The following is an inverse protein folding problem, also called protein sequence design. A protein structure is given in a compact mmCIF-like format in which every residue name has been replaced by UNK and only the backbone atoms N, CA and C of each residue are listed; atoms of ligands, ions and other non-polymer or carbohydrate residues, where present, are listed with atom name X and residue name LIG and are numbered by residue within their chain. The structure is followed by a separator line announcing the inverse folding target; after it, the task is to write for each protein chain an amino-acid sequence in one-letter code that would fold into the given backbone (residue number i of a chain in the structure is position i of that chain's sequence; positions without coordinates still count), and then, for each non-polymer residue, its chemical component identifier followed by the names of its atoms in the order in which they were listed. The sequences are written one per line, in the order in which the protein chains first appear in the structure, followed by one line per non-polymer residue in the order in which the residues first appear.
data_IF_666456155464
#
_entry.id   IF_666456155464
#
_cell.length_a   1.000
_cell.length_b   1.000
_cell.length_c   1.000
_cell.angle_alpha   90.00
_cell.angle_beta   90.00
_cell.angle_gamma   90.00
#
_symmetry.space_group_name_H-M   'P 1'
#
loop_
_entity.id
_entity.type
_entity.pdbx_description
1 polymer ?
#
# COMPACT_ATOMS: atom_id res chain seq x y z
N UNK A 1 -11.45 32.08 -12.06
CA UNK A 1 -10.96 31.62 -12.32
C UNK A 1 -10.98 30.30 -11.44
N UNK A 2 -11.75 28.99 -11.81
CA UNK A 2 -12.00 28.00 -11.01
C UNK A 2 -10.48 27.21 -11.04
N UNK A 3 -9.88 27.01 -10.22
CA UNK A 3 -8.30 25.94 -10.53
C UNK A 3 -8.81 24.74 -10.51
N UNK A 4 -8.03 24.18 -11.59
CA UNK A 4 -8.67 22.89 -11.65
C UNK A 4 -7.53 21.91 -11.13
N UNK A 5 -7.75 20.75 -10.60
CA UNK A 5 -7.71 19.72 -9.84
C UNK A 5 -5.95 19.86 -9.67
N UNK A 6 -5.43 19.08 -10.88
CA UNK A 6 -4.16 19.15 -10.88
C UNK A 6 -3.18 20.45 -10.60
N UNK A 7 -3.97 21.77 -10.38
CA UNK A 7 -3.20 22.74 -9.72
C UNK A 7 -3.64 23.01 -8.77
N UNK A 8 -4.52 22.28 -7.83
CA UNK A 8 -4.44 22.55 -6.35
C UNK A 8 -3.86 21.53 -6.19
N UNK A 9 -3.67 20.47 -6.86
CA UNK A 9 -2.33 19.07 -6.41
C UNK A 9 -1.00 19.66 -6.28
N UNK A 10 -0.62 20.52 -7.16
CA UNK A 10 0.65 21.63 -7.30
C UNK A 10 0.70 22.65 -6.18
N UNK A 11 -0.10 23.18 -6.29
CA UNK A 11 -0.34 24.12 -4.61
C UNK A 11 -0.06 23.54 -3.49
N UNK A 12 -1.18 22.75 -3.45
CA UNK A 12 -0.15 22.03 -2.12
C UNK A 12 0.57 21.44 -1.84
N UNK A 13 1.97 21.24 -2.40
CA UNK A 13 2.74 20.68 -2.35
C UNK A 13 3.81 22.29 -2.15
N UNK A 14 3.83 23.08 -2.37
CA UNK A 14 4.36 24.63 -2.15
C UNK A 14 3.50 25.88 -1.82
N UNK A 15 2.59 25.71 -2.22
CA UNK A 15 2.01 27.50 -1.76
C UNK A 15 0.72 27.07 -1.04
N UNK A 16 0.87 27.11 0.12
CA UNK A 16 -0.05 26.79 1.75
C UNK A 16 -0.86 28.64 1.74
N UNK A 17 -0.52 29.22 1.02
CA UNK A 17 -1.27 30.67 0.96
C UNK A 17 -2.21 30.37 0.29
N UNK A 18 -2.04 29.76 -0.68
CA UNK A 18 -2.96 29.74 -2.01
C UNK A 18 -3.81 28.51 -1.65
N UNK A 19 -3.56 27.59 -0.79
CA UNK A 19 -4.28 26.47 -0.33
C UNK A 19 -5.05 27.13 0.72
N UNK A 20 -4.97 27.93 1.77
CA UNK A 20 -5.57 28.52 2.70
C UNK A 20 -7.24 29.02 2.01
N UNK A 21 -6.87 29.80 0.86
CA UNK A 21 -8.16 29.99 0.46
C UNK A 21 -9.26 28.79 -0.24
N UNK A 22 -8.29 27.75 -0.44
CA UNK A 22 -9.38 26.78 -0.63
C UNK A 22 -10.64 26.17 -0.21
N UNK A 23 -10.63 26.41 1.56
CA UNK A 23 -11.41 26.47 2.79
C UNK A 23 -12.99 26.58 2.10
N UNK A 24 -12.89 27.75 1.16
CA UNK A 24 -14.01 27.95 0.24
C UNK A 24 -14.34 26.98 -0.77
N UNK A 25 -13.82 26.07 -1.14
CA UNK A 25 -14.18 24.98 -1.93
C UNK A 25 -15.81 24.46 -1.11
N UNK A 26 -16.47 24.01 -2.31
CA UNK A 26 -17.59 22.50 -2.02
C UNK A 26 -17.26 20.76 -2.20
N UNK A 27 -17.58 20.74 -0.57
CA UNK A 27 -17.04 19.30 -0.34
C UNK A 27 -16.96 18.60 -0.89
N UNK A 28 -17.65 18.16 -2.41
CA UNK A 28 -17.50 17.48 -3.93
C UNK A 28 -16.33 17.93 -4.56
N UNK A 29 -15.47 18.93 -4.68
CA UNK A 29 -14.38 18.86 -5.27
C UNK A 29 -13.30 18.65 -4.77
N UNK A 30 -13.31 18.62 -3.16
CA UNK A 30 -12.44 18.53 -2.16
C UNK A 30 -12.13 16.41 -2.25
N UNK A 31 -13.56 16.16 -2.69
CA UNK A 31 -13.13 14.58 -2.75
C UNK A 31 -13.28 14.13 -4.20
N UNK A 32 -13.51 15.32 -5.06
CA UNK A 32 -12.85 14.85 -6.70
C UNK A 32 -11.21 15.03 -6.55
N UNK A 33 -10.34 15.93 -5.42
CA UNK A 33 -9.36 16.27 -5.48
C UNK A 33 -8.71 14.77 -4.97
N UNK A 34 -9.21 14.60 -3.76
CA UNK A 34 -8.63 13.12 -2.98
C UNK A 34 -8.65 12.05 -4.36
N UNK A 35 -9.56 11.94 -4.68
CA UNK A 35 -9.57 10.55 -5.83
C UNK A 35 -7.77 10.78 -6.64
N UNK A 36 -8.06 11.84 -7.38
CA UNK A 36 -6.53 12.32 -7.94
C UNK A 36 -5.46 12.43 -7.27
N UNK A 37 -5.66 12.91 -6.22
CA UNK A 37 -3.89 12.82 -5.62
C UNK A 37 -4.21 11.42 -5.05
N UNK A 38 -4.98 10.59 -4.55
CA UNK A 38 -4.16 9.07 -4.21
C UNK A 38 -4.33 8.49 -6.21
N UNK A 39 -4.52 8.43 -6.88
CA UNK A 39 -4.47 8.06 -7.57
C UNK A 39 -2.98 8.19 -8.25
N UNK A 40 -2.01 9.44 -8.26
CA UNK A 40 -0.66 10.14 -8.17
C UNK A 40 -0.15 9.65 -7.30
N UNK A 41 -0.39 9.36 -5.83
CA UNK A 41 0.42 8.90 -4.87
C UNK A 41 0.04 7.45 -4.63
N UNK A 42 -0.71 6.96 -5.23
CA UNK A 42 -0.53 5.35 -5.64
C UNK A 42 0.37 4.53 -6.82
N UNK A 43 1.03 5.91 -7.37
CA UNK A 43 1.83 5.33 -8.95
C UNK A 43 3.44 4.75 -8.13
N UNK A 44 3.92 5.07 -7.84
CA UNK A 44 5.39 4.46 -6.87
C UNK A 44 4.94 2.97 -6.80
N UNK A 45 4.21 2.59 -5.70
CA UNK A 45 3.61 1.51 -5.43
C UNK A 45 3.34 0.86 -6.35
N UNK A 46 2.47 1.30 -7.11
CA UNK A 46 2.07 0.31 -8.30
C UNK A 46 3.13 0.24 -9.42
N UNK A 47 3.73 0.57 -9.37
CA UNK A 47 5.35 0.36 -9.99
C UNK A 47 5.95 -0.67 -9.74
N UNK A 48 6.29 -0.11 -8.52
CA UNK A 48 7.22 -1.07 -7.59
C UNK A 48 6.84 -2.73 -6.93
N UNK A 49 5.57 -2.80 -7.24
CA UNK A 49 4.03 -3.74 -6.99
C UNK A 49 4.95 -4.98 -7.54
N UNK A 50 4.30 -4.49 -9.35
CA UNK A 50 4.41 -4.73 -10.67
C UNK A 50 5.40 -5.54 -10.83
N UNK A 51 6.82 -4.65 -10.87
CA UNK A 51 8.41 -5.20 -10.84
C UNK A 51 8.57 -6.45 -10.04
N UNK A 52 8.27 -6.12 -9.19
CA UNK A 52 8.31 -7.36 -7.80
C UNK A 52 7.35 -8.40 -8.19
N UNK A 53 6.41 -8.51 -8.53
CA UNK A 53 5.50 -9.48 -8.57
C UNK A 53 6.25 -10.14 -9.74
N UNK A 54 6.78 -9.40 -10.96
CA UNK A 54 6.64 -9.84 -12.47
C UNK A 54 7.66 -10.31 -12.08
N UNK A 55 8.90 -9.91 -11.71
CA UNK A 55 10.60 -10.33 -11.25
C UNK A 55 10.24 -11.77 -10.25
N UNK A 56 9.48 -12.18 -9.35
CA UNK A 56 8.98 -13.40 -8.42
C UNK A 56 8.38 -14.27 -9.36
N UNK A 57 7.52 -14.10 -10.55
CA UNK A 57 6.93 -15.02 -10.81
C UNK A 57 7.85 -15.63 -12.57
N UNK A 58 9.15 -14.92 -12.66
CA UNK A 58 9.67 -15.00 -14.03
C UNK A 58 10.69 -15.87 -13.50
N UNK A 59 11.68 -15.48 -11.73
CA UNK A 59 12.35 -16.46 -11.34
C UNK A 59 12.26 -18.06 -10.86
N UNK A 60 10.99 -17.89 -9.97
CA UNK A 60 10.21 -19.27 -10.09
C UNK A 60 9.98 -20.10 -11.49
N UNK A 61 9.66 -19.42 -12.63
CA UNK A 61 9.57 -20.19 -14.21
C UNK A 61 10.73 -20.42 -15.13
N UNK A 62 12.44 -19.92 -14.01
CA UNK A 62 13.55 -20.48 -14.32
C UNK A 62 13.87 -21.20 -13.81
N UNK A 63 13.22 -22.10 -12.43
CA UNK A 63 13.36 -22.74 -11.62
C UNK A 63 13.45 -24.12 -12.75
N UNK A 64 14.24 -25.32 -12.86
CA UNK A 64 14.53 -26.60 -12.97
C UNK A 64 13.90 -27.58 -12.58
N UNK A 65 12.63 -27.27 -12.53
CA UNK A 65 11.33 -28.47 -12.28
C UNK A 65 11.81 -29.82 -11.88
N UNK A 66 12.71 -30.31 -12.94
CA UNK A 66 13.10 -31.93 -13.00
C UNK A 66 13.29 -32.19 -11.94
N UNK A 67 14.58 -31.37 -11.15
CA UNK A 67 15.00 -31.03 -10.06
C UNK A 67 14.76 -31.39 -8.68
N UNK A 68 13.25 -31.23 -8.12
CA UNK A 68 12.37 -31.17 -7.53
C UNK A 68 11.75 -32.45 -7.52
N UNK A 69 12.03 -33.51 -6.29
CA UNK A 69 11.51 -34.64 -6.04
C UNK A 69 9.93 -34.00 -6.39
N UNK A 70 9.27 -35.72 -6.56
CA UNK A 70 7.75 -35.34 -6.79
C UNK A 70 7.21 -35.21 -5.42
N UNK A 71 6.01 -34.60 -5.41
CA UNK A 71 5.21 -34.19 -4.61
C UNK A 71 3.84 -33.70 -5.29
N UNK A 72 3.02 -34.04 -3.45
CA UNK A 72 1.41 -34.15 -3.69
C UNK A 72 1.14 -33.22 -2.48
N UNK A 73 0.10 -32.64 -2.95
CA UNK A 73 -0.93 -31.89 -1.56
C UNK A 73 -1.85 -33.11 -1.71
N UNK A 74 -1.98 -33.50 -0.40
CA UNK A 74 -3.35 -34.76 -0.29
C UNK A 74 -3.96 -34.28 1.11
N UNK A 75 -5.47 -34.08 1.33
CA UNK A 75 -5.92 -33.68 2.58
C UNK A 75 -5.20 -32.88 3.22
N UNK A 76 -4.87 -31.53 2.18
CA UNK A 76 -4.52 -30.61 3.26
C UNK A 76 -2.98 -30.51 3.98
N UNK A 77 -2.70 -31.41 3.35
CA UNK A 77 -1.43 -31.96 4.09
C UNK A 77 -0.22 -32.44 2.23
N UNK A 78 1.39 -31.80 2.40
CA UNK A 78 2.40 -32.35 1.53
C UNK A 78 2.77 -33.25 1.65
N UNK A 79 2.75 -34.33 0.82
CA UNK A 79 3.36 -35.60 0.68
C UNK A 79 4.74 -35.68 -0.13
N UNK A 80 5.87 -35.57 0.51
CA UNK A 80 6.89 -35.42 -0.43
C UNK A 80 7.80 -36.13 0.79
N UNK A 81 8.73 -37.35 -0.76
CA UNK A 81 9.58 -38.32 0.04
C UNK A 81 10.68 -37.69 0.37
N UNK A 82 10.98 -36.58 0.08
CA UNK A 82 12.77 -35.56 0.21
C UNK A 82 12.55 -34.33 0.47
N UNK A 83 12.91 -33.70 1.20
CA UNK A 83 13.42 -32.65 1.21
C UNK A 83 13.75 -31.94 0.00
N UNK A 84 13.15 -30.66 -0.38
CA UNK A 84 14.25 -29.57 -0.95
C UNK A 84 14.52 -28.65 -1.10
N UNK A 85 15.56 -28.12 -1.32
CA UNK A 85 15.95 -26.65 -1.15
C UNK A 85 16.62 -26.26 -2.16
N UNK A 86 15.46 -25.37 -3.12
CA UNK A 86 16.29 -24.75 -4.45
C UNK A 86 15.85 -22.98 -4.52
N UNK A 87 16.82 -22.33 -4.87
CA UNK A 87 16.62 -20.84 -4.51
C UNK A 87 15.48 -19.77 -4.58
N UNK A 88 14.83 -20.70 -5.00
CA UNK A 88 13.27 -20.12 -5.34
C UNK A 88 11.67 -20.83 -5.18
N UNK A 89 12.26 -22.28 -5.04
CA UNK A 89 11.51 -22.77 -4.82
C UNK A 89 11.55 -23.99 -3.22
N UNK A 90 10.95 -24.27 -2.43
CA UNK A 90 11.58 -24.66 -1.24
C UNK A 90 10.26 -25.99 -0.78
N UNK A 91 10.76 -27.15 -0.50
CA UNK A 91 9.58 -28.25 -0.46
C UNK A 91 9.84 -28.99 0.67
N UNK A 92 9.65 -28.72 2.02
CA UNK A 92 10.12 -29.30 3.53
C UNK A 92 8.84 -29.87 4.06
N UNK A 93 8.62 -31.14 3.78
CA UNK A 93 7.73 -32.09 4.42
C UNK A 93 7.70 -32.29 6.03
N UNK A 94 6.74 -32.13 6.91
CA UNK A 94 7.17 -32.02 8.11
C UNK A 94 7.67 -31.14 8.82
N UNK A 95 7.63 -29.94 8.12
CA UNK A 95 7.84 -28.41 8.87
C UNK A 95 7.09 -27.94 9.31
N UNK A 96 7.12 -27.14 10.34
CA UNK A 96 6.52 -26.33 10.98
C UNK A 96 6.74 -24.43 10.83
N UNK A 97 7.54 -24.09 9.76
CA UNK A 97 8.72 -23.11 9.96
C UNK A 97 7.55 -21.89 9.05
N UNK A 98 8.46 -20.75 10.05
CA UNK A 98 7.14 -19.59 10.05
C UNK A 98 8.03 -18.92 9.22
N UNK A 99 6.86 -17.80 8.74
CA UNK A 99 7.56 -16.49 7.29
C UNK A 99 9.00 -16.16 8.24
N UNK A 100 8.63 -16.09 9.43
CA UNK A 100 10.26 -15.06 10.35
C UNK A 100 11.51 -15.84 10.06
N UNK A 101 11.45 -17.38 9.78
CA UNK A 101 12.45 -18.31 10.45
C UNK A 101 12.78 -18.47 8.75
N UNK A 102 12.51 -18.48 7.67
CA UNK A 102 12.29 -18.78 6.26
C UNK A 102 13.04 -17.46 5.99
N UNK A 103 12.49 -16.56 6.42
CA UNK A 103 13.02 -15.05 5.84
C UNK A 103 14.23 -14.87 5.84
N UNK A 104 15.06 -15.97 7.15
CA UNK A 104 16.53 -15.24 7.67
C UNK A 104 17.23 -15.99 6.30
N UNK A 105 16.68 -17.45 5.43
CA UNK A 105 17.02 -18.34 4.81
C UNK A 105 17.17 -17.68 3.38
N UNK A 106 15.66 -17.40 2.87
CA UNK A 106 15.19 -17.52 1.44
C UNK A 106 14.53 -15.67 1.32
N UNK A 107 15.43 -14.77 0.45
CA UNK A 107 15.10 -13.54 0.25
C UNK A 107 13.25 -13.14 -0.34
N UNK A 108 13.38 -14.52 -1.22
CA UNK A 108 11.88 -14.62 -2.16
C UNK A 108 11.94 -15.79 -2.63
N UNK A 109 10.69 -16.17 -2.68
CA UNK A 109 10.34 -17.64 -3.20
C UNK A 109 9.15 -18.42 -2.90
N UNK A 110 8.66 -19.48 -3.34
CA UNK A 110 7.65 -20.40 -3.11
C UNK A 110 8.47 -21.23 -1.85
N UNK A 111 7.66 -21.89 -0.50
CA UNK A 111 7.91 -22.23 0.44
C UNK A 111 6.95 -23.65 1.24
N UNK A 112 6.58 -24.13 0.61
CA UNK A 112 5.84 -25.77 0.93
C UNK A 112 6.48 -26.58 2.24
N UNK A 113 5.19 -26.25 2.80
CA UNK A 113 5.61 -26.71 4.44
C UNK A 113 4.09 -28.17 4.56
N UNK A 114 4.73 -28.37 5.70
CA UNK A 114 3.03 -29.60 5.82
C UNK A 114 2.05 -29.60 5.64
N UNK A 115 1.57 -28.06 6.01
CA UNK A 115 0.05 -27.66 6.42
C UNK A 115 -0.51 -26.26 5.46
N UNK A 116 0.66 -25.94 4.48
CA UNK A 116 0.63 -24.56 3.86
C UNK A 116 1.75 -24.22 2.89
N UNK A 117 1.48 -23.25 1.87
CA UNK A 117 2.85 -23.12 1.27
C UNK A 117 2.93 -21.30 1.60
N UNK A 118 3.71 -21.27 2.13
CA UNK A 118 4.55 -19.58 2.29
C UNK A 118 5.17 -19.23 0.68
N UNK A 119 4.53 -18.01 0.26
CA UNK A 119 5.25 -16.84 -0.61
C UNK A 119 6.21 -16.07 -0.04
N UNK A 120 7.39 -15.65 -0.18
CA UNK A 120 8.03 -14.96 0.63
C UNK A 120 8.43 -13.90 -0.41
N UNK A 121 8.64 -12.56 -0.35
CA UNK A 121 9.09 -11.67 -1.02
C UNK A 121 9.33 -10.61 -0.14
N UNK A 122 10.21 -9.37 -0.34
CA UNK A 122 10.82 -8.52 -0.04
C UNK A 122 10.53 -7.76 0.93
N UNK A 123 8.69 -7.52 0.31
CA UNK A 123 7.94 -6.29 0.74
C UNK A 123 6.83 -6.70 1.85
N UNK A 124 6.04 -8.32 1.23
CA UNK A 124 5.09 -8.44 1.51
C UNK A 124 5.21 -10.26 1.64
N UNK A 125 4.53 -10.90 2.43
CA UNK A 125 5.08 -12.68 2.75
C UNK A 125 3.90 -12.96 2.93
N UNK A 126 3.21 -13.97 2.26
CA UNK A 126 1.99 -14.51 2.56
C UNK A 126 2.13 -16.12 3.12
N UNK A 127 1.16 -16.55 3.65
CA UNK A 127 0.45 -17.67 4.49
C UNK A 127 -0.71 -18.21 3.54
N UNK A 128 -0.94 -19.53 3.06
CA UNK A 128 -1.99 -20.16 2.08
C UNK A 128 -1.91 -20.74 2.64
N UNK A 129 -2.87 -21.17 3.64
CA UNK A 129 -3.13 -22.67 3.83
C UNK A 129 -3.77 -23.82 2.63
N UNK A 130 -3.46 -25.74 1.76
CA UNK A 130 -4.21 -25.30 1.28
C UNK A 130 -4.84 -25.52 0.61
N UNK A 131 -6.18 -25.61 1.59
CA UNK A 131 -7.94 -25.20 1.87
C UNK A 131 -7.92 -23.93 0.79
N UNK A 132 -6.91 -23.12 0.62
CA UNK A 132 -7.24 -21.78 -0.19
C UNK A 132 -6.71 -21.98 -1.65
N UNK A 133 -6.06 -23.03 -2.12
CA UNK A 133 -5.98 -23.50 -3.66
C UNK A 133 -7.42 -24.07 -3.84
N UNK A 134 -8.57 -24.71 -3.21
CA UNK A 134 -9.76 -25.22 -3.80
C UNK A 134 -9.41 -26.58 -4.12
N UNK A 135 -8.55 -27.40 -4.10
CA UNK A 135 -8.11 -28.61 -4.52
C UNK A 135 -8.05 -29.54 -3.09
N UNK A 136 -8.79 -30.55 -2.85
CA UNK A 136 -8.14 -31.58 -1.69
C UNK A 136 -6.74 -32.26 -2.39
N UNK A 137 -6.63 -32.13 -3.82
CA UNK A 137 -5.36 -32.93 -3.95
C UNK A 137 -4.79 -32.03 -5.34
N UNK A 138 -3.39 -31.86 -5.09
CA UNK A 138 -2.61 -31.11 -6.41
C UNK A 138 -1.47 -31.98 -6.02
N UNK A 139 -1.17 -32.34 -7.57
CA UNK A 139 0.64 -32.95 -7.77
C UNK A 139 1.19 -32.04 -8.25
N UNK A 140 2.56 -32.44 -7.80
CA UNK A 140 3.38 -31.48 -8.64
C UNK A 140 3.21 -30.54 -9.95
N UNK A 141 2.96 -31.94 -10.83
CA UNK A 141 2.67 -30.74 -12.24
C UNK A 141 1.44 -30.26 -12.25
N UNK A 142 0.71 -30.29 -11.27
CA UNK A 142 -1.31 -29.38 -11.45
C UNK A 142 -0.17 -28.05 -10.89
N UNK A 143 0.50 -27.69 -9.66
CA UNK A 143 1.32 -27.10 -9.31
C UNK A 143 2.01 -26.21 -9.78
N UNK A 144 2.81 -26.87 -10.76
CA UNK A 144 3.77 -25.75 -12.11
C UNK A 144 2.71 -25.49 -13.12
N UNK A 145 1.34 -26.07 -13.22
CA UNK A 145 0.37 -25.54 -13.98
C UNK A 145 -0.14 -24.43 -13.64
N UNK A 146 -0.50 -24.32 -12.46
CA UNK A 146 -1.28 -23.22 -11.74
C UNK A 146 -0.12 -21.94 -11.43
N UNK A 147 1.12 -22.26 -11.73
CA UNK A 147 2.18 -21.44 -11.47
C UNK A 147 1.99 -20.55 -13.03
N UNK A 148 2.16 -21.05 -14.14
CA UNK A 148 2.01 -20.75 -15.19
C UNK A 148 1.15 -20.00 -15.79
N UNK A 149 -0.26 -20.50 -15.34
CA UNK A 149 -1.80 -20.00 -15.34
C UNK A 149 -1.49 -18.50 -15.17
N UNK A 150 -1.07 -18.63 -13.60
CA UNK A 150 -0.46 -17.58 -12.81
C UNK A 150 0.37 -16.42 -13.52
N UNK A 151 1.48 -16.70 -14.45
CA UNK A 151 2.06 -15.90 -15.18
C UNK A 151 1.15 -15.74 -16.05
N UNK A 152 0.96 -16.34 -17.32
CA UNK A 152 0.25 -16.09 -18.02
C UNK A 152 -0.98 -15.02 -17.97
N UNK A 153 -1.63 -15.01 -16.86
CA UNK A 153 -2.62 -13.89 -16.64
C UNK A 153 -1.97 -12.93 -15.41
N UNK A 154 -0.83 -12.81 -15.09
CA UNK A 154 -0.17 -11.41 -14.37
C UNK A 154 -0.92 -10.34 -14.15
N UNK A 155 -0.64 -9.46 -15.87
CA UNK A 155 -0.89 -8.28 -15.92
C UNK A 155 -2.71 -8.52 -15.37
N UNK A 156 -3.82 -9.19 -15.62
CA UNK A 156 -4.91 -8.82 -15.39
C UNK A 156 -5.07 -8.95 -13.27
N UNK A 157 -4.23 -10.36 -13.30
CA UNK A 157 -4.27 -10.54 -11.62
C UNK A 157 -3.33 -8.53 -10.95
N UNK A 158 -2.59 -8.92 -11.44
CA UNK A 158 -2.01 -7.07 -10.59
C UNK A 158 -2.39 -5.54 -10.75
N UNK A 159 -3.28 -5.95 -11.77
CA UNK A 159 -4.58 -4.64 -12.41
C UNK A 159 -5.66 -5.06 -11.29
N UNK A 160 -6.35 -5.98 -11.17
CA UNK A 160 -7.41 -6.21 -10.11
C UNK A 160 -6.90 -5.54 -8.62
N UNK A 161 -5.65 -6.70 -8.16
CA UNK A 161 -5.20 -6.15 -6.92
C UNK A 161 -4.96 -4.71 -6.89
N UNK A 162 -4.20 -3.89 -7.77
CA UNK A 162 -3.80 -2.64 -7.67
C UNK A 162 -5.28 -1.71 -7.53
N UNK A 163 -6.63 -2.04 -8.42
CA UNK A 163 -7.49 -1.17 -8.08
C UNK A 163 -7.85 -1.35 -6.53
N UNK A 164 -7.81 -2.49 -6.00
CA UNK A 164 -8.74 -2.76 -4.84
C UNK A 164 -7.71 -1.92 -3.82
N UNK A 165 -6.11 -1.83 -3.84
CA UNK A 165 -5.49 -1.32 -3.38
C UNK A 165 -5.76 0.25 -3.17
N UNK A 166 -5.96 1.04 -4.36
CA UNK A 166 -6.45 1.99 -4.93
C UNK A 166 -7.91 2.59 -3.79
N UNK A 167 -8.88 1.61 -4.24
CA UNK A 167 -10.21 2.34 -3.69
C UNK A 167 -9.53 1.70 -1.99
N UNK A 168 -8.89 0.72 -1.46
CA UNK A 168 -8.80 0.46 -0.09
C UNK A 168 -7.88 1.37 0.62
N UNK A 169 -6.82 2.32 -0.16
CA UNK A 169 -5.92 3.39 0.87
C UNK A 169 -6.72 4.41 0.47
N UNK A 170 -7.76 4.61 -0.55
CA UNK A 170 -7.90 5.96 -0.56
C UNK A 170 -9.41 6.16 0.42
N UNK A 171 -9.82 5.16 0.82
CA UNK A 171 -10.81 5.09 2.16
C UNK A 171 -10.40 5.31 3.27
N UNK A 172 -8.88 4.74 3.73
CA UNK A 172 -7.97 4.48 4.92
C UNK A 172 -7.55 6.57 4.82
N UNK A 173 -7.36 6.98 3.81
CA UNK A 173 -6.69 8.62 3.63
C UNK A 173 -8.49 9.26 3.87
N UNK A 174 -9.60 8.83 3.79
CA UNK A 174 -10.93 9.69 4.63
C UNK A 174 -10.40 9.70 5.38
N UNK A 175 -10.25 8.82 6.44
CA UNK A 175 -9.98 8.43 7.52
C UNK A 175 -9.16 9.27 8.52
N UNK A 176 -7.90 9.06 8.25
CA UNK A 176 -6.65 10.20 8.21
C UNK A 176 -6.81 11.60 7.97
N UNK A 177 -7.80 11.80 6.82
CA UNK A 177 -8.25 13.43 6.60
C UNK A 177 -9.27 13.80 7.99
N UNK A 178 -9.92 12.99 8.07
CA UNK A 178 -10.92 13.36 8.69
C UNK A 178 -10.50 13.14 10.69
N UNK A 179 -9.31 12.34 10.91
CA UNK A 179 -8.60 12.73 12.47
C UNK A 179 -8.13 13.72 12.30
N UNK A 180 -6.66 14.18 11.32
CA UNK A 180 -6.45 15.22 10.90
C UNK A 180 -7.05 16.36 11.24
N UNK A 181 -8.19 16.45 11.02
CA UNK A 181 -8.93 17.77 11.15
C UNK A 181 -9.81 17.80 12.12
N UNK A 182 -9.74 17.03 13.27
CA UNK A 182 -9.78 16.57 14.57
C UNK A 182 -8.83 17.61 15.53
N UNK A 183 -7.41 17.36 15.07
CA UNK A 183 -6.14 18.24 15.44
C UNK A 183 -6.27 20.12 14.94
N UNK A 184 -7.10 20.09 13.28
CA UNK A 184 -7.21 21.18 13.20
C UNK A 184 -8.03 21.86 13.83
N UNK A 185 -9.03 21.68 14.52
CA UNK A 185 -10.12 22.11 15.16
C UNK A 185 -9.26 22.98 16.23
N UNK A 186 -8.40 22.18 16.97
CA UNK A 186 -7.70 22.30 17.94
C UNK A 186 -6.84 23.60 17.10
N UNK A 187 -5.64 23.54 16.02
CA UNK A 187 -5.08 25.01 15.62
C UNK A 187 -6.07 25.69 15.72
N UNK A 188 -7.07 25.71 15.63
CA UNK A 188 -8.01 26.95 15.06
C UNK A 188 -8.05 27.81 16.37
N UNK A 189 -8.33 27.01 16.65
CA UNK A 189 -8.57 27.92 18.24
C UNK A 189 -7.97 28.50 18.74
N UNK A 190 -6.45 28.08 18.80
CA UNK A 190 -4.86 28.25 19.17
C UNK A 190 -4.98 29.43 18.38
N UNK A 191 -5.11 29.80 17.07
CA UNK A 191 -5.23 30.58 16.51
C UNK A 191 -6.01 31.62 16.35
N UNK A 192 -7.21 31.69 17.01
CA UNK A 192 -8.01 32.31 17.10
C UNK A 192 -9.03 32.92 15.38
N UNK A 193 -9.36 31.91 14.95
CA UNK A 193 -10.00 31.49 13.59
C UNK A 193 -10.91 30.84 13.37
N UNK A 194 -12.07 32.04 12.92
CA UNK A 194 -13.17 31.71 12.87
C UNK A 194 -13.72 31.10 11.20
N UNK A 195 -13.41 29.39 11.69
CA UNK A 195 -13.72 28.23 10.47
C UNK A 195 -14.37 27.56 11.10
N UNK A 196 -15.36 26.67 10.56
CA UNK A 196 -15.91 25.60 10.83
C UNK A 196 -15.45 24.52 10.39
N UNK A 197 -15.50 23.57 10.93
CA UNK A 197 -14.96 21.70 10.67
C UNK A 197 -14.75 21.51 9.39
N UNK A 198 -16.20 21.76 8.46
CA UNK A 198 -16.03 21.36 7.10
C UNK A 198 -14.57 22.47 6.46
N UNK A 199 -14.82 23.48 7.08
CA UNK A 199 -13.77 23.97 6.18
C UNK A 199 -11.87 24.00 7.01
N UNK A 200 -11.68 23.40 8.07
CA UNK A 200 -10.57 22.49 8.24
C UNK A 200 -10.65 21.29 7.96
N UNK A 201 -11.40 20.73 7.45
CA UNK A 201 -11.39 19.60 6.94
C UNK A 201 -11.03 19.49 5.07
N UNK A 202 -11.21 20.56 4.66
CA UNK A 202 -10.86 20.63 3.21
C UNK A 202 -9.48 21.34 3.23
N UNK A 203 -9.07 22.03 4.35
CA UNK A 203 -7.11 22.21 4.52
C UNK A 203 -6.88 21.33 4.06
N UNK A 204 -7.42 19.93 5.30
CA UNK A 204 -6.63 19.10 5.52
C UNK A 204 -6.57 17.96 4.79
N UNK A 205 -7.55 18.13 3.76
CA UNK A 205 -6.91 16.92 2.69
C UNK A 205 -5.84 17.67 1.55
N UNK A 206 -5.59 18.70 1.45
CA UNK A 206 -4.64 19.80 0.90
C UNK A 206 -3.31 19.32 1.87
N UNK A 207 -3.58 19.56 2.98
CA UNK A 207 -2.22 19.81 4.10
C UNK A 207 -1.53 18.37 3.81
N UNK A 208 -2.41 17.10 3.39
CA UNK A 208 -2.05 15.68 3.66
C UNK A 208 -1.10 15.43 2.53
N UNK A 209 -0.94 16.46 1.47
CA UNK A 209 -0.80 15.79 0.06
C UNK A 209 0.80 15.48 -0.06
N UNK A 210 1.61 16.50 0.62
CA UNK A 210 2.98 16.60 0.91
C UNK A 210 3.48 15.52 1.32
N UNK A 211 2.70 15.08 2.79
CA UNK A 211 3.06 14.06 3.61
C UNK A 211 2.82 12.73 2.77
N UNK A 212 2.30 12.45 2.04
CA UNK A 212 1.50 11.17 1.73
C UNK A 212 2.45 11.06 0.53
N UNK A 213 2.82 11.82 -0.53
CA UNK A 213 3.48 11.76 -1.53
C UNK A 213 4.95 11.19 -1.23
N UNK A 214 5.54 11.90 0.13
CA UNK A 214 6.89 11.60 0.71
C UNK A 214 6.73 10.25 0.53
N UNK A 215 5.73 9.71 1.86
CA UNK A 215 5.82 8.51 2.33
C UNK A 215 5.55 7.47 0.96
N UNK A 216 5.10 7.38 0.12
CA UNK A 216 4.84 6.88 -0.81
C UNK A 216 5.73 6.60 -1.72
N UNK A 217 6.66 7.66 -1.72
CA UNK A 217 7.53 7.74 -2.85
C UNK A 217 8.86 6.71 -2.16
N UNK A 218 8.72 7.25 -0.86
CA UNK A 218 9.79 6.19 -0.20
C UNK A 218 9.74 4.55 0.41
N UNK A 219 8.39 4.64 0.41
CA UNK A 219 7.91 3.20 0.20
C UNK A 219 7.90 2.50 -1.22
N UNK A 220 7.69 3.48 -2.26
CA UNK A 220 8.14 3.20 -3.38
C UNK A 220 9.55 2.50 -3.75
N UNK A 221 10.68 3.12 -3.07
CA UNK A 221 11.79 2.62 -3.72
C UNK A 221 12.57 1.71 -2.41
N UNK A 222 11.63 1.30 -1.57
CA UNK A 222 11.67 0.63 -0.82
C UNK A 222 12.62 0.85 0.57
N UNK A 223 12.50 1.90 0.89
CA UNK A 223 13.49 2.13 2.09
C UNK A 223 12.38 2.39 3.29
N UNK A 224 12.90 1.34 4.08
CA UNK A 224 12.42 1.41 5.45
C UNK A 224 12.66 2.50 6.74
N UNK A 225 11.85 3.57 6.74
CA UNK A 225 11.75 4.42 7.88
C UNK A 225 11.28 4.20 8.94
N UNK A 226 12.15 4.42 10.09
CA UNK A 226 11.18 3.98 11.50
C UNK A 226 10.26 4.76 12.00
N UNK A 227 9.42 5.12 12.00
CA UNK A 227 8.43 6.01 12.90
C UNK A 227 7.91 6.70 11.82
N UNK A 228 7.82 6.47 10.37
CA UNK A 228 7.27 6.77 9.20
C UNK A 228 5.83 7.44 9.62
N UNK A 229 5.17 6.53 10.08
CA UNK A 229 3.64 7.24 10.30
C UNK A 229 4.00 8.33 11.01
N UNK A 230 4.72 8.43 12.28
CA UNK A 230 4.79 9.90 13.25
C UNK A 230 5.44 10.72 12.69
N UNK A 231 5.72 10.79 11.56
CA UNK A 231 6.70 11.55 10.66
C UNK A 231 5.76 12.63 9.90
N UNK A 232 4.82 11.49 9.06
CA UNK A 232 3.30 11.93 8.38
C UNK A 232 2.64 12.82 9.21
N UNK A 233 2.19 12.20 10.74
CA UNK A 233 0.90 12.46 11.28
C UNK A 233 1.65 14.30 11.95
N UNK A 234 2.91 14.12 12.53
CA UNK A 234 3.78 15.65 12.39
C UNK A 234 3.72 16.58 11.36
N UNK A 235 4.34 16.28 10.36
CA UNK A 235 4.23 17.11 8.86
C UNK A 235 3.04 17.13 8.54
N UNK A 236 1.98 16.67 8.72
CA UNK A 236 0.18 16.95 8.21
C UNK A 236 -0.18 18.23 8.89
N UNK A 237 -0.15 17.86 10.14
CA UNK A 237 -0.52 18.96 11.66
C UNK A 237 0.37 19.99 11.48
N UNK A 238 1.97 20.05 10.83
CA UNK A 238 2.36 21.03 10.61
C UNK A 238 2.02 22.09 9.07
N UNK A 239 1.86 21.12 8.42
CA UNK A 239 1.64 22.09 7.29
C UNK A 239 -0.26 22.54 7.26
N UNK A 240 -0.81 21.92 8.22
CA UNK A 240 -2.27 22.21 8.16
C UNK A 240 -1.89 23.62 9.37
N UNK A 241 -1.56 23.29 10.42
CA UNK A 241 -0.94 24.45 10.69
C UNK A 241 -0.38 26.11 9.84
N UNK A 242 0.42 25.94 9.33
CA UNK A 242 0.38 26.74 7.87
C UNK A 242 -0.18 27.46 7.52
N UNK A 243 -1.03 26.36 6.95
CA UNK A 243 -1.97 26.63 5.80
C UNK A 243 -3.11 27.84 7.03
N UNK A 244 -3.55 27.39 7.80
CA UNK A 244 -4.91 27.63 8.55
C UNK A 244 -3.83 29.65 9.26
N UNK A 245 -2.87 29.22 9.72
CA UNK A 245 -2.35 30.50 10.16
C UNK A 245 -2.55 31.97 9.24
N UNK A 246 -2.56 31.62 7.75
CA UNK A 246 -2.61 32.57 6.31
C UNK A 246 -3.99 32.98 6.22
N UNK A 247 -5.36 32.23 7.26
CA UNK A 247 -6.44 32.70 6.64
C UNK A 247 -6.46 33.88 7.83
N UNK A 248 -7.21 34.95 7.29
CA UNK A 248 -7.36 36.27 7.42
C UNK A 248 -8.13 35.93 9.09
N UNK A 249 -8.16 37.06 9.93
CA UNK A 249 -8.62 36.52 11.57
C UNK A 249 -9.63 37.75 11.14
N UNK A 250 -10.64 38.29 11.49
CA UNK A 250 -12.06 38.78 11.96
C UNK A 250 -11.46 40.51 12.50
N UNK A 251 -11.94 41.76 11.46
CA UNK A 251 -11.50 42.57 12.24
C UNK A 251 -12.46 42.87 13.76
N UNK A 252 -12.26 42.97 14.81
CA UNK A 252 -12.67 43.93 15.65
C UNK A 252 -13.59 45.12 15.37
N UNK A 253 -14.57 45.35 15.33
CA UNK A 253 -15.01 46.59 15.29
C UNK A 253 -15.26 47.14 16.80
N UNK A 254 -14.54 47.20 17.34
CA UNK A 254 -14.36 48.41 18.60
C UNK A 254 -15.55 49.20 18.40
#
# INVERSE_FOLDING_TARGET
MKVNLFKQFLYSLYDFKKVSAFRMQKMGRTIAYIFLFMLIVSIPFALSYSIQTSSALNKIQTTNFTDIPDFAIQEEKLQAEEQYVGDYFVVKPESDETIASVQETLDEGIVLLEDKALLITKVLSFEFPYTAFGSDNMTKDEIIQFIDDINTNKYFIISIYLLIYYVFSTGVKFIEITLLALIGLFIKSRLKKNIQYRHVWILTAYAITLPSLIISFIDGIQLSIPYAGVAFWALGSFLLYKIISYIPTPKKYD
#
